data_IF_596043641513
#
_entry.id   IF_596043641513
#
_cell.length_a   1.000
_cell.length_b   1.000
_cell.length_c   1.000
_cell.angle_alpha   90.00
_cell.angle_beta   90.00
_cell.angle_gamma   90.00
#
_symmetry.space_group_name_H-M   'P 1'
#
loop_
_entity.id
_entity.type
_entity.pdbx_description
1 polymer ?
#
# COMPACT_ATOMS: atom_id res chain seq x y z
N UNK A 1 12.58 20.80 -41.96
CA UNK A 1 14.14 20.51 -40.69
C UNK A 1 14.90 19.04 -41.53
N UNK A 2 16.09 19.89 -41.75
CA UNK A 2 17.00 18.84 -42.49
C UNK A 2 17.26 17.49 -41.30
N UNK A 3 17.83 16.10 -41.88
CA UNK A 3 18.41 15.56 -40.67
C UNK A 3 19.95 16.13 -40.24
N UNK A 4 20.68 16.97 -40.72
CA UNK A 4 21.58 17.79 -40.02
C UNK A 4 21.33 18.77 -38.44
N UNK A 5 19.71 19.04 -38.75
CA UNK A 5 19.46 20.21 -37.91
C UNK A 5 18.82 19.11 -36.60
N UNK A 6 18.41 18.15 -36.80
CA UNK A 6 17.66 17.14 -36.12
C UNK A 6 19.19 16.68 -35.33
N UNK A 7 20.01 16.55 -36.14
CA UNK A 7 21.35 15.78 -35.01
C UNK A 7 21.67 16.86 -34.43
N UNK A 8 22.03 18.08 -34.79
CA UNK A 8 22.52 19.33 -33.90
C UNK A 8 21.17 19.34 -32.66
N UNK A 9 19.85 19.02 -33.09
CA UNK A 9 19.38 18.70 -31.78
C UNK A 9 19.52 18.47 -30.71
N UNK A 10 19.90 16.70 -30.71
CA UNK A 10 19.93 15.64 -30.21
C UNK A 10 20.94 15.74 -29.70
N UNK A 11 22.21 16.36 -30.19
CA UNK A 11 23.48 16.74 -29.19
C UNK A 11 23.65 17.34 -28.86
N UNK A 12 22.71 18.64 -28.91
CA UNK A 12 22.49 19.55 -28.10
C UNK A 12 21.90 18.64 -26.73
N UNK A 13 20.73 18.32 -26.78
CA UNK A 13 20.02 17.95 -25.56
C UNK A 13 21.10 16.97 -24.68
N UNK A 14 21.88 16.26 -25.37
CA UNK A 14 23.07 15.08 -25.09
C UNK A 14 24.21 15.81 -24.46
N UNK A 15 24.37 16.65 -24.57
CA UNK A 15 25.55 17.74 -23.68
C UNK A 15 25.74 17.69 -22.09
N UNK A 16 26.34 17.26 -21.68
CA UNK A 16 26.80 17.48 -20.23
C UNK A 16 26.50 19.01 -19.65
N UNK A 17 26.48 20.01 -20.31
CA UNK A 17 26.00 21.34 -19.64
C UNK A 17 24.78 21.35 -19.94
N UNK A 18 24.41 20.69 -20.38
CA UNK A 18 22.39 20.50 -20.39
C UNK A 18 21.76 19.47 -19.81
N UNK A 19 22.73 18.30 -19.34
CA UNK A 19 22.19 17.30 -18.67
C UNK A 19 20.95 17.75 -17.39
N UNK A 20 21.09 18.53 -16.55
CA UNK A 20 20.35 19.11 -15.94
C UNK A 20 19.25 20.08 -15.61
N UNK A 21 19.02 20.18 -17.03
CA UNK A 21 17.76 21.15 -17.77
C UNK A 21 16.71 20.48 -18.35
N UNK A 22 15.27 20.90 -18.31
CA UNK A 22 14.56 20.29 -18.78
C UNK A 22 14.45 20.67 -20.82
N UNK A 23 13.84 19.75 -21.12
CA UNK A 23 13.76 19.73 -22.60
C UNK A 23 13.71 21.48 -23.14
N UNK A 24 12.42 22.10 -22.22
CA UNK A 24 11.87 23.67 -22.44
C UNK A 24 12.94 24.55 -22.18
N UNK A 25 13.95 24.34 -20.66
CA UNK A 25 14.81 25.33 -20.33
C UNK A 25 16.27 25.20 -21.43
N UNK A 26 16.14 24.07 -22.40
CA UNK A 26 17.83 23.57 -23.01
C UNK A 26 17.27 24.55 -24.04
N UNK A 27 15.82 24.61 -24.67
CA UNK A 27 15.53 24.99 -25.83
C UNK A 27 15.63 26.65 -26.38
N UNK A 28 15.35 27.55 -24.44
CA UNK A 28 15.50 28.60 -24.70
C UNK A 28 16.75 28.83 -24.45
N UNK A 29 17.96 28.41 -23.91
CA UNK A 29 18.63 28.71 -23.60
C UNK A 29 19.51 28.41 -24.88
N UNK A 30 19.35 27.63 -25.90
CA UNK A 30 20.18 27.81 -27.26
C UNK A 30 19.35 28.13 -28.21
N UNK A 31 18.27 28.59 -28.32
CA UNK A 31 17.82 30.04 -28.92
C UNK A 31 17.74 31.09 -29.00
N UNK A 32 18.45 31.58 -27.34
CA UNK A 32 19.03 32.85 -27.27
C UNK A 32 20.34 32.98 -27.40
N UNK A 33 21.58 31.42 -27.55
CA UNK A 33 22.29 31.94 -27.90
C UNK A 33 22.64 31.45 -29.63
N UNK A 34 21.69 31.59 -30.26
CA UNK A 34 21.30 31.36 -31.72
C UNK A 34 21.77 30.25 -32.31
N UNK A 35 22.30 29.26 -31.26
CA UNK A 35 22.63 28.08 -31.67
C UNK A 35 21.29 26.94 -32.22
N UNK A 36 19.98 26.89 -32.61
CA UNK A 36 18.90 27.11 -33.20
C UNK A 36 18.00 27.53 -34.05
N UNK A 37 17.42 27.38 -35.06
CA UNK A 37 16.67 28.18 -35.69
C UNK A 37 15.22 27.49 -35.99
N UNK A 38 14.47 26.83 -35.10
CA UNK A 38 13.48 26.54 -34.47
C UNK A 38 12.51 26.64 -33.82
N UNK A 39 11.26 26.39 -33.94
CA UNK A 39 9.93 26.35 -32.81
C UNK A 39 10.46 25.73 -31.82
N UNK A 40 10.03 25.71 -30.57
CA UNK A 40 9.96 25.05 -29.25
C UNK A 40 9.42 23.54 -29.83
N UNK A 41 8.29 23.70 -30.16
CA UNK A 41 7.36 22.56 -30.48
C UNK A 41 7.81 21.95 -31.30
N UNK A 42 8.94 22.14 -32.39
CA UNK A 42 9.63 21.04 -33.18
C UNK A 42 10.99 20.87 -32.23
N UNK A 43 11.36 21.66 -31.38
CA UNK A 43 12.20 20.81 -30.64
C UNK A 43 12.32 20.15 -29.92
N UNK A 44 11.11 20.05 -29.20
CA UNK A 44 10.33 18.98 -28.68
C UNK A 44 9.97 18.03 -29.24
N UNK A 45 9.47 18.13 -30.07
CA UNK A 45 9.04 16.52 -31.16
C UNK A 45 10.45 15.85 -31.56
N UNK A 46 11.69 16.60 -31.88
CA UNK A 46 12.56 15.87 -32.11
C UNK A 46 13.10 15.47 -30.68
N UNK A 47 13.27 15.88 -29.51
CA UNK A 47 13.72 15.47 -27.81
C UNK A 47 12.59 14.07 -28.14
N UNK A 48 11.38 14.34 -28.54
CA UNK A 48 10.70 13.18 -28.13
C UNK A 48 10.67 11.69 -29.00
N UNK A 49 10.98 12.10 -29.84
CA UNK A 49 11.47 11.12 -31.28
C UNK A 49 13.02 10.35 -30.63
N UNK A 50 13.93 10.55 -30.21
CA UNK A 50 15.42 10.66 -29.58
C UNK A 50 14.75 9.93 -28.71
N UNK A 51 13.81 9.83 -27.55
CA UNK A 51 13.67 9.53 -26.54
C UNK A 51 14.13 10.26 -25.29
N UNK A 52 14.48 11.50 -25.68
CA UNK A 52 15.18 12.29 -24.92
C UNK A 52 14.05 13.47 -23.74
N UNK A 53 13.00 13.00 -24.03
CA UNK A 53 11.59 13.58 -22.70
C UNK A 53 11.58 12.80 -21.48
N UNK A 54 12.31 13.27 -20.68
CA UNK A 54 12.37 12.39 -19.47
C UNK A 54 12.63 13.64 -18.73
N UNK A 55 12.45 13.03 -17.01
CA UNK A 55 13.36 13.99 -15.63
C UNK A 55 14.93 13.66 -15.89
N UNK A 56 15.03 14.46 -16.89
CA UNK A 56 16.84 14.54 -17.31
C UNK A 56 17.87 15.12 -15.84
N UNK A 57 16.84 15.38 -14.83
CA UNK A 57 17.75 15.54 -13.75
C UNK A 57 17.96 13.93 -13.08
N UNK A 58 19.52 14.42 -12.95
CA UNK A 58 20.46 13.42 -11.93
C UNK A 58 19.75 13.16 -11.28
N UNK A 59 19.02 11.95 -10.70
CA UNK A 59 18.33 11.06 -9.59
C UNK A 59 20.07 10.82 -8.71
N UNK A 60 19.90 11.67 -7.66
CA UNK A 60 21.27 11.30 -6.94
C UNK A 60 20.60 10.37 -5.62
N UNK A 61 21.48 9.33 -6.37
CA UNK A 61 21.49 7.80 -6.09
C UNK A 61 21.82 7.38 -7.24
N UNK A 62 22.62 6.25 -6.75
CA UNK A 62 23.46 5.37 -7.99
C UNK A 62 21.83 4.66 -8.51
N UNK A 63 21.99 4.03 -9.05
CA UNK A 63 21.10 2.47 -9.30
C UNK A 63 21.48 1.61 -8.79
N UNK A 64 21.17 1.17 -7.69
CA UNK A 64 21.68 0.55 -7.31
C UNK A 64 21.05 -0.69 -7.69
N UNK A 65 21.70 -1.98 -7.39
CA UNK A 65 20.74 -3.49 -8.10
C UNK A 65 20.11 -3.34 -7.87
N UNK A 66 18.85 -3.57 -9.08
CA UNK A 66 17.22 -3.92 -9.17
C UNK A 66 16.71 -4.09 -8.08
N UNK A 67 16.25 -3.90 -6.97
CA UNK A 67 16.16 -4.56 -5.55
C UNK A 67 14.51 -5.83 -6.00
N UNK A 68 15.32 -6.65 -5.80
CA UNK A 68 14.12 -7.59 -5.64
C UNK A 68 12.99 -7.61 -5.13
N UNK A 69 11.30 -7.63 -5.96
CA UNK A 69 10.34 -7.65 -5.70
C UNK A 69 10.20 -8.23 -4.30
N UNK A 70 9.86 -7.52 -3.06
CA UNK A 70 9.18 -8.61 -2.30
C UNK A 70 8.27 -9.69 -2.30
N UNK A 71 8.45 -10.89 -2.26
CA UNK A 71 7.54 -11.71 -2.11
C UNK A 71 7.16 -12.51 -0.74
N UNK A 72 6.01 -12.33 -0.07
CA UNK A 72 5.63 -13.04 1.25
C UNK A 72 4.08 -13.40 0.93
N UNK A 73 4.17 -14.64 1.26
CA UNK A 73 2.92 -15.43 1.92
C UNK A 73 2.89 -15.52 2.66
N UNK A 74 1.39 -15.83 3.16
CA UNK A 74 0.44 -16.39 3.68
C UNK A 74 -0.46 -17.36 4.35
N UNK A 75 -0.53 -18.51 4.44
CA UNK A 75 -1.29 -19.58 4.55
C UNK A 75 -1.52 -19.80 5.73
N UNK A 76 -1.62 -18.72 6.82
CA UNK A 76 -2.53 -18.99 8.22
C UNK A 76 -2.25 -17.78 8.73
N UNK A 77 -2.92 -17.03 10.09
CA UNK A 77 -3.08 -16.10 10.86
C UNK A 77 -1.43 -16.31 11.22
N UNK A 78 -1.15 -14.89 11.82
CA UNK A 78 0.03 -14.88 12.69
C UNK A 78 1.24 -14.75 11.75
N UNK A 79 1.36 -15.18 10.10
CA UNK A 79 2.56 -15.50 9.31
C UNK A 79 2.80 -14.10 8.69
N UNK A 80 2.16 -13.22 8.72
CA UNK A 80 2.67 -11.91 7.74
C UNK A 80 1.78 -10.76 8.46
N UNK A 81 2.34 -10.09 8.56
CA UNK A 81 1.33 -9.00 9.53
C UNK A 81 1.84 -7.47 8.28
N UNK A 82 0.95 -6.39 8.15
CA UNK A 82 1.20 -5.69 7.07
C UNK A 82 1.21 -4.34 8.41
N UNK A 83 2.03 -3.29 7.63
CA UNK A 83 2.37 -2.24 8.84
C UNK A 83 1.88 -0.81 7.71
N UNK A 84 1.51 0.28 8.17
CA UNK A 84 1.08 1.39 7.61
C UNK A 84 0.80 2.12 8.43
N UNK A 85 0.88 3.63 7.93
CA UNK A 85 0.35 4.62 8.83
C UNK A 85 -0.26 5.80 7.28
N UNK A 86 -1.36 6.19 8.45
CA UNK A 86 -1.97 7.18 7.36
C UNK A 86 -2.77 8.53 8.41
N UNK A 87 -2.95 9.62 7.42
CA UNK A 87 -3.35 10.73 8.45
C UNK A 87 -5.01 10.70 8.41
N UNK A 88 -5.66 11.26 9.38
CA UNK A 88 -6.62 11.59 9.76
C UNK A 88 -6.82 13.02 9.93
N UNK A 89 -7.55 13.99 9.69
CA UNK A 89 -7.28 15.56 9.64
C UNK A 89 -8.19 15.93 11.00
N UNK A 90 -7.35 16.96 11.76
CA UNK A 90 -7.91 17.63 13.02
C UNK A 90 -8.77 18.82 12.74
N UNK A 91 -8.81 19.43 13.56
CA UNK A 91 -9.77 20.86 13.59
C UNK A 91 -9.37 21.79 12.94
N UNK A 92 -7.99 22.41 13.02
CA UNK A 92 -7.29 22.74 11.99
C UNK A 92 -7.08 22.78 10.85
N UNK A 93 -6.59 23.04 9.29
CA UNK A 93 -6.30 22.61 8.49
C UNK A 93 -4.85 21.71 8.39
N UNK A 94 -4.12 22.97 9.55
CA UNK A 94 -2.78 22.03 9.63
C UNK A 94 -2.60 21.29 10.89
N UNK A 95 -3.58 20.93 11.24
CA UNK A 95 -3.60 19.41 12.43
C UNK A 95 -4.26 18.10 11.60
N UNK A 96 -3.02 17.17 11.72
CA UNK A 96 -2.90 15.64 11.35
C UNK A 96 -2.73 14.65 12.53
N UNK A 97 -3.60 13.81 12.32
CA UNK A 97 -3.30 12.52 13.39
C UNK A 97 -2.84 11.49 13.02
N UNK A 98 -1.62 10.77 13.45
CA UNK A 98 -1.04 9.62 12.39
C UNK A 98 -1.89 8.40 12.79
N UNK A 99 -2.96 7.96 12.26
CA UNK A 99 -3.20 6.49 12.67
C UNK A 99 -2.22 5.87 11.87
N UNK A 100 -1.21 4.71 12.61
CA UNK A 100 -0.21 3.68 13.24
C UNK A 100 -1.70 2.63 12.67
N UNK A 101 -1.20 1.53 12.19
CA UNK A 101 -2.35 0.33 11.47
C UNK A 101 -1.97 -1.14 11.28
N UNK A 102 -1.83 -1.93 11.85
CA UNK A 102 -1.17 -3.05 11.42
C UNK A 102 -1.80 -4.02 11.67
N UNK A 103 -2.34 -4.59 10.62
CA UNK A 103 -3.24 -5.56 9.81
C UNK A 103 -2.81 -7.20 9.56
N UNK A 104 -3.40 -8.56 9.89
CA UNK A 104 -2.91 -9.99 10.13
C UNK A 104 -3.41 -9.66 8.50
N UNK A 105 -2.64 -10.44 7.51
CA UNK A 105 -2.48 -10.37 6.04
C UNK A 105 -3.70 -10.86 5.53
N UNK A 106 -3.34 -12.17 6.35
CA UNK A 106 -4.28 -13.41 6.58
C UNK A 106 -5.70 -13.31 6.56
N UNK A 107 -6.24 -12.59 7.47
CA UNK A 107 -7.34 -12.67 7.91
C UNK A 107 -7.92 -11.43 7.88
N UNK A 108 -6.99 -9.95 7.29
CA UNK A 108 -7.56 -8.75 7.37
C UNK A 108 -7.75 -8.32 8.33
N UNK A 109 -7.11 -8.66 9.29
CA UNK A 109 -8.12 -8.04 11.18
C UNK A 109 -6.67 -7.59 11.50
N UNK A 110 -7.09 -6.48 12.48
CA UNK A 110 -6.51 -4.98 12.35
C UNK A 110 -6.23 -5.55 14.16
N UNK A 111 -4.55 -5.94 13.90
CA UNK A 111 -3.90 -6.35 15.07
C UNK A 111 -3.44 -5.50 16.44
N UNK A 112 -3.24 -4.18 16.23
CA UNK A 112 -3.21 -3.70 16.30
C UNK A 112 -2.82 -2.04 15.85
N UNK A 113 -3.51 -0.71 16.91
CA UNK A 113 -3.22 -0.05 16.04
C UNK A 113 -3.25 1.45 17.44
N UNK A 114 -2.89 2.55 16.94
CA UNK A 114 -2.74 3.79 17.61
C UNK A 114 -2.87 5.23 16.81
N UNK A 115 -3.19 6.34 17.61
CA UNK A 115 -3.72 7.25 16.84
C UNK A 115 -2.36 8.22 17.94
N UNK A 116 -1.27 9.32 16.95
CA UNK A 116 -0.75 10.21 17.58
C UNK A 116 -0.61 11.42 16.79
N UNK A 117 0.02 12.35 17.26
CA UNK A 117 0.53 14.02 17.18
C UNK A 117 1.26 13.70 15.94
N UNK A 118 2.55 12.76 16.04
CA UNK A 118 3.54 12.82 15.44
C UNK A 118 4.39 11.63 14.96
N UNK A 119 5.15 11.39 14.44
CA UNK A 119 5.65 9.98 14.08
C UNK A 119 6.76 9.96 14.81
N UNK A 120 7.01 8.45 15.79
CA UNK A 120 7.43 8.31 16.59
C UNK A 120 8.10 6.57 16.47
N UNK A 121 9.30 6.61 16.40
CA UNK A 121 9.87 4.92 16.09
C UNK A 121 9.67 4.33 17.73
N UNK A 122 9.36 4.99 18.67
CA UNK A 122 9.23 5.01 20.28
C UNK A 122 7.67 3.90 20.27
N UNK A 123 6.84 4.91 19.80
CA UNK A 123 5.61 4.74 19.64
C UNK A 123 5.51 3.17 18.74
N UNK A 124 5.99 2.92 17.43
CA UNK A 124 5.69 1.64 17.16
C UNK A 124 6.49 0.85 17.87
N UNK A 125 7.50 0.78 18.58
CA UNK A 125 8.41 -0.20 19.10
C UNK A 125 6.97 -0.97 20.04
N UNK A 126 6.49 0.06 20.84
CA UNK A 126 5.32 -0.04 22.35
C UNK A 126 4.06 -0.73 21.40
N UNK A 127 3.55 -0.23 20.29
CA UNK A 127 2.31 -0.73 19.07
C UNK A 127 2.74 -2.39 19.23
N UNK A 128 3.91 -2.62 18.67
CA UNK A 128 4.47 -3.97 18.10
C UNK A 128 4.63 -4.80 19.39
N UNK A 129 5.13 -4.59 20.84
CA UNK A 129 5.40 -4.83 21.96
C UNK A 129 3.91 -5.77 22.40
N UNK A 130 3.25 -4.49 22.56
CA UNK A 130 1.84 -4.96 23.15
C UNK A 130 0.90 -5.88 22.40
N UNK A 131 1.34 -5.89 20.61
CA UNK A 131 0.85 -6.74 19.74
C UNK A 131 1.04 -8.17 20.06
N UNK A 132 2.63 -8.40 19.96
CA UNK A 132 2.98 -9.60 20.07
C UNK A 132 2.88 -10.57 20.77
N UNK A 133 2.85 -9.31 22.69
CA UNK A 133 2.12 -10.22 23.61
C UNK A 133 0.60 -10.20 23.68
N UNK A 134 -0.09 -9.50 22.63
CA UNK A 134 -2.09 -10.29 22.73
C UNK A 134 -1.98 -11.19 21.26
N UNK A 135 -1.22 -11.35 20.49
CA UNK A 135 -1.28 -12.31 19.37
C UNK A 135 -0.19 -13.49 18.89
N UNK A 136 0.97 -13.49 19.86
CA UNK A 136 2.08 -13.91 19.32
C UNK A 136 2.83 -12.83 17.89
N UNK A 137 4.09 -13.44 18.17
CA UNK A 137 5.10 -12.94 17.11
C UNK A 137 4.76 -13.41 15.71
N UNK A 138 4.61 -12.28 14.65
CA UNK A 138 4.50 -12.90 13.30
C UNK A 138 5.63 -13.70 12.70
N UNK A 139 5.42 -14.11 11.91
CA UNK A 139 6.84 -14.46 11.18
C UNK A 139 7.67 -13.67 9.96
N UNK A 140 6.87 -12.69 9.65
CA UNK A 140 6.95 -11.38 8.39
C UNK A 140 6.13 -10.20 9.39
N UNK A 141 7.16 -9.17 9.24
CA UNK A 141 6.42 -8.16 9.52
C UNK A 141 6.72 -7.51 7.90
N UNK A 142 5.78 -6.88 7.26
CA UNK A 142 5.80 -5.72 5.87
C UNK A 142 5.42 -4.39 5.96
N UNK A 143 6.37 -3.53 5.48
CA UNK A 143 5.98 -2.29 5.77
C UNK A 143 6.74 -1.30 4.43
N UNK A 144 6.11 -0.11 4.30
CA UNK A 144 6.87 0.34 3.60
C UNK A 144 8.49 1.22 4.14
N UNK A 145 9.30 2.02 3.61
CA UNK A 145 9.97 2.47 3.66
C UNK A 145 10.04 4.05 4.22
N UNK A 146 9.16 3.96 5.46
CA UNK A 146 9.00 5.27 6.60
C UNK A 146 10.02 5.54 7.20
N UNK A 147 10.46 6.54 7.69
CA UNK A 147 11.48 6.64 8.80
C UNK A 147 11.24 5.94 10.37
N UNK A 148 9.95 5.84 10.65
CA UNK A 148 10.06 4.66 11.81
C UNK A 148 10.19 3.53 11.55
N UNK A 149 9.81 3.27 10.41
CA UNK A 149 9.69 1.75 9.80
C UNK A 149 10.92 1.18 9.69
N UNK A 150 11.73 2.04 9.44
CA UNK A 150 13.38 1.47 8.97
C UNK A 150 14.39 2.08 10.37
N UNK A 151 13.73 2.30 11.87
CA UNK A 151 14.15 2.89 12.55
C UNK A 151 15.61 1.75 13.26
N UNK A 152 16.69 1.84 13.73
CA UNK A 152 17.17 0.71 14.01
C UNK A 152 16.30 0.07 15.54
N UNK A 153 15.80 1.06 16.20
CA UNK A 153 15.27 0.75 17.66
C UNK A 153 14.19 -0.30 16.85
N UNK A 154 13.19 -0.11 16.25
CA UNK A 154 12.19 -0.72 15.97
C UNK A 154 12.95 -2.00 15.29
N UNK A 155 14.06 -2.01 14.22
CA UNK A 155 14.13 -3.20 13.63
C UNK A 155 15.02 -4.31 14.68
N UNK A 156 15.94 -3.33 15.75
CA UNK A 156 16.10 -4.45 16.96
C UNK A 156 15.15 -5.46 17.49
N UNK A 157 14.02 -3.88 17.96
CA UNK A 157 12.74 -5.06 18.50
C UNK A 157 12.28 -6.35 18.03
N UNK A 158 12.25 -5.81 16.54
CA UNK A 158 11.26 -7.13 15.84
C UNK A 158 12.64 -8.31 15.66
N UNK A 159 13.68 -7.64 15.83
CA UNK A 159 14.73 -8.72 15.58
C UNK A 159 14.83 -9.96 17.15
N UNK A 160 14.83 -8.99 17.99
CA UNK A 160 14.67 -9.70 19.40
C UNK A 160 13.56 -10.68 19.36
N UNK A 161 12.24 -10.42 18.66
CA UNK A 161 10.99 -11.22 19.11
C UNK A 161 11.02 -12.07 17.86
N UNK A 162 12.36 -12.52 17.47
CA UNK A 162 12.32 -12.88 16.12
C UNK A 162 11.59 -13.14 14.94
N UNK A 163 10.95 -11.73 14.65
CA UNK A 163 9.86 -11.06 13.01
C UNK A 163 11.20 -10.20 12.98
N UNK A 164 11.07 -11.19 10.81
CA UNK A 164 11.42 -10.58 9.54
C UNK A 164 11.11 -9.65 8.95
N UNK A 165 11.69 -9.06 9.20
CA UNK A 165 11.63 -7.53 8.96
C UNK A 165 11.42 -7.42 7.11
N UNK A 166 10.38 -7.33 6.33
CA UNK A 166 10.04 -6.87 4.86
C UNK A 166 9.67 -5.57 4.87
N UNK A 167 10.02 -5.04 3.40
CA UNK A 167 9.52 -3.36 2.90
C UNK A 167 9.60 -3.62 1.30
N UNK A 168 8.40 -2.76 0.90
CA UNK A 168 8.03 -1.98 -0.36
C UNK A 168 9.13 -1.68 -1.02
N UNK A 169 9.49 -1.76 -2.25
CA UNK A 169 10.29 -0.83 -3.05
C UNK A 169 10.26 0.33 -2.95
N UNK A 170 11.36 1.33 -2.88
CA UNK A 170 10.88 2.78 -2.99
C UNK A 170 9.87 3.35 -3.96
N UNK A 171 9.03 4.20 -3.73
CA UNK A 171 8.30 4.64 -5.01
C UNK A 171 7.54 3.94 -5.47
N UNK A 172 7.27 2.42 -4.89
CA UNK A 172 6.40 1.23 -5.20
C UNK A 172 4.97 1.22 -4.33
N UNK A 173 4.11 2.00 -4.71
CA UNK A 173 3.07 1.60 -3.75
C UNK A 173 2.47 0.35 -4.06
N UNK A 174 2.06 -0.13 -4.65
CA UNK A 174 1.63 -1.61 -4.86
C UNK A 174 1.81 -2.61 -4.21
N UNK A 175 3.11 -2.30 -3.37
CA UNK A 175 3.80 -3.87 -2.57
C UNK A 175 3.47 -3.65 -1.22
N UNK A 176 2.50 -2.60 -0.66
CA UNK A 176 2.01 -2.49 0.64
C UNK A 176 0.19 -2.92 0.46
N UNK A 177 0.06 -3.08 -0.77
CA UNK A 177 -1.92 -3.08 -1.28
C UNK A 177 -3.13 -3.25 -0.09
N UNK A 178 -2.72 -4.34 1.15
CA UNK A 178 -3.58 -4.42 2.47
C UNK A 178 -3.71 -3.62 3.35
N UNK A 179 -2.72 -2.81 3.22
CA UNK A 179 -3.02 -1.61 4.32
C UNK A 179 -3.52 -0.32 3.53
N UNK A 180 -3.13 -0.12 2.18
CA UNK A 180 -3.65 1.06 1.57
C UNK A 180 -5.64 0.62 1.21
N UNK A 181 -5.86 -0.55 1.27
CA UNK A 181 -6.98 -0.97 0.87
C UNK A 181 -7.92 -0.54 1.93
N UNK A 182 -7.62 -0.83 2.71
CA UNK A 182 -8.15 -0.57 4.82
C UNK A 182 -8.10 0.78 4.61
N UNK A 183 -6.91 1.59 4.26
CA UNK A 183 -6.97 3.21 4.37
C UNK A 183 -7.92 3.68 3.83
N UNK A 184 -8.29 3.04 2.69
CA UNK A 184 -9.45 4.00 1.62
C UNK A 184 -10.91 3.39 2.30
N UNK A 185 -10.95 1.85 2.92
CA UNK A 185 -12.31 1.64 4.12
C UNK A 185 -12.14 3.03 4.72
N UNK A 186 -11.21 3.40 5.58
CA UNK A 186 -11.25 4.56 6.88
C UNK A 186 -11.83 5.03 6.26
N UNK A 187 -10.78 6.18 4.98
CA UNK A 187 -11.60 7.48 4.55
C UNK A 187 -12.68 7.45 3.82
N UNK A 188 -13.29 6.45 3.64
CA UNK A 188 -14.58 6.36 2.45
C UNK A 188 -15.83 5.99 3.36
N UNK A 189 -15.75 5.49 4.79
CA UNK A 189 -16.65 5.00 5.57
C UNK A 189 -17.47 6.47 5.62
N UNK A 190 -19.02 6.29 5.34
CA UNK A 190 -19.79 7.89 5.94
C UNK A 190 -19.71 7.64 6.79
N UNK A 191 -19.19 7.03 8.11
CA UNK A 191 -19.28 7.87 9.19
C UNK A 191 -17.84 8.42 9.49
N UNK A 192 -17.03 8.42 9.18
CA UNK A 192 -16.40 8.84 8.80
C UNK A 192 -15.78 10.95 8.87
N UNK A 193 -15.76 11.28 10.17
CA UNK A 193 -16.08 12.84 10.00
C UNK A 193 -14.77 13.69 8.87
N UNK A 194 -15.38 14.62 7.90
CA UNK A 194 -14.44 15.61 7.03
C UNK A 194 -12.87 16.01 8.10
N UNK A 195 -13.65 15.93 9.50
CA UNK A 195 -12.42 16.62 10.29
C UNK A 195 -12.88 16.26 11.82
N UNK A 196 -11.64 15.64 12.71
CA UNK A 196 -11.95 15.10 14.08
C UNK A 196 -11.67 16.56 14.85
N UNK A 197 -12.79 16.96 15.78
CA UNK A 197 -12.74 17.76 16.65
C UNK A 197 -11.54 17.68 17.96
N UNK A 198 -10.66 16.76 18.02
CA UNK A 198 -9.86 16.21 18.97
C UNK A 198 -9.67 15.06 18.59
N UNK A 199 -7.81 14.43 19.08
CA UNK A 199 -7.15 13.38 18.87
C UNK A 199 -7.98 12.05 19.48
N UNK A 200 -8.56 12.44 20.29
CA UNK A 200 -9.55 11.13 21.68
C UNK A 200 -10.70 11.30 20.75
N UNK A 201 -11.31 12.40 20.15
CA UNK A 201 -12.94 11.69 19.10
C UNK A 201 -12.12 11.13 18.11
N UNK A 202 -10.98 11.16 17.48
CA UNK A 202 -10.69 10.55 16.27
C UNK A 202 -10.01 9.22 16.85
N UNK A 203 -9.43 8.81 18.00
CA UNK A 203 -9.47 7.55 18.49
C UNK A 203 -10.80 6.52 19.11
N UNK A 204 -11.54 7.33 19.11
CA UNK A 204 -13.00 6.47 19.73
C UNK A 204 -13.59 6.12 18.52
N UNK A 205 -13.52 7.04 17.67
CA UNK A 205 -14.39 6.64 16.39
C UNK A 205 -13.62 5.76 15.78
N UNK A 206 -12.19 5.34 15.31
CA UNK A 206 -11.23 4.41 14.83
C UNK A 206 -11.19 3.49 15.86
N UNK A 207 -11.81 3.57 17.25
CA UNK A 207 -11.91 2.28 17.75
C UNK A 207 -13.28 1.54 17.13
N UNK A 208 -14.29 2.22 17.01
CA UNK A 208 -15.48 1.88 17.19
C UNK A 208 -15.62 1.62 15.45
N UNK A 209 -15.02 2.18 14.23
CA UNK A 209 -14.84 1.55 13.00
C UNK A 209 -13.83 0.30 13.12
N UNK A 210 -13.29 -0.08 13.13
CA UNK A 210 -12.36 -0.70 13.40
C UNK A 210 -13.03 -2.15 14.03
N UNK A 211 -13.86 -2.08 15.19
CA UNK A 211 -14.58 -2.78 15.88
C UNK A 211 -15.30 -3.48 14.88
N UNK A 212 -16.15 -2.84 14.28
CA UNK A 212 -17.50 -2.93 13.04
C UNK A 212 -16.72 -3.50 11.73
N UNK A 213 -15.64 -3.21 11.52
CA UNK A 213 -14.94 -3.76 9.91
C UNK A 213 -14.28 -5.08 10.72
N UNK A 214 -13.84 -5.54 12.28
CA UNK A 214 -13.31 -6.28 12.28
C UNK A 214 -14.64 -7.47 12.14
N UNK A 215 -15.89 -7.32 12.77
CA UNK A 215 -16.87 -7.79 13.47
C UNK A 215 -18.30 -8.61 12.34
N UNK A 216 -18.38 -7.02 11.37
CA UNK A 216 -19.01 -7.15 10.54
C UNK A 216 -19.17 -7.05 9.20
N UNK A 217 -17.92 -6.20 8.84
CA UNK A 217 -17.39 -6.26 7.03
C UNK A 217 -17.40 -7.43 6.96
N UNK A 218 -18.26 -7.50 5.76
CA UNK A 218 -18.18 -9.09 4.55
C UNK A 218 -17.20 -8.76 3.68
N UNK A 219 -16.18 -9.41 4.27
CA UNK A 219 -14.60 -8.90 3.28
C UNK A 219 -14.34 -9.66 2.10
N UNK A 220 -14.75 -9.18 0.38
CA UNK A 220 -15.01 -9.82 -0.48
C UNK A 220 -13.49 -10.82 -0.90
N UNK A 221 -12.35 -10.53 -0.33
CA UNK A 221 -10.73 -11.30 -0.43
C UNK A 221 -11.45 -12.44 0.49
N UNK A 222 -11.89 -12.59 1.80
CA UNK A 222 -11.86 -13.37 2.47
C UNK A 222 -13.50 -14.59 2.56
N UNK A 223 -14.20 -14.23 1.18
CA UNK A 223 -14.97 -14.95 1.07
C UNK A 223 -16.37 -14.77 1.68
N UNK A 224 -16.32 -13.35 1.48
CA UNK A 224 -17.39 -12.67 2.70
C UNK A 224 -17.33 -13.03 3.81
N UNK A 225 -16.72 -13.58 4.64
CA UNK A 225 -16.27 -13.71 6.27
C UNK A 225 -15.84 -12.66 6.40
N UNK A 226 -16.23 -12.53 7.99
CA UNK A 226 -15.36 -10.99 8.89
C UNK A 226 -13.77 -11.27 9.09
N UNK A 227 -13.24 -10.34 9.23
CA UNK A 227 -12.20 -10.57 9.44
C UNK A 227 -11.74 -11.21 10.69
N UNK A 228 -12.81 -10.96 12.04
CA UNK A 228 -13.13 -11.68 13.09
C UNK A 228 -13.04 -13.10 13.45
N UNK A 229 -13.87 -13.79 11.88
CA UNK A 229 -14.16 -14.69 11.88
C UNK A 229 -13.12 -15.47 11.39
N UNK A 230 -12.27 -15.20 10.56
CA UNK A 230 -11.14 -15.69 10.07
C UNK A 230 -10.10 -15.48 11.05
N UNK A 231 -9.77 -14.34 11.51
CA UNK A 231 -8.62 -14.66 13.20
C UNK A 231 -8.97 -15.66 13.86
N UNK A 232 -9.83 -15.14 14.14
CA UNK A 232 -10.45 -16.64 15.59
C UNK A 232 -10.93 -18.31 15.16
N UNK A 233 -10.60 -18.34 13.62
CA UNK A 233 -10.57 -19.53 13.73
C UNK A 233 -12.42 -19.94 13.47
N UNK A 234 -13.33 -18.96 13.48
CA UNK A 234 -14.69 -19.25 13.46
C UNK A 234 -15.29 -19.38 11.94
N UNK A 235 -14.99 -19.41 10.84
CA UNK A 235 -15.28 -18.98 9.59
C UNK A 235 -15.60 -20.24 8.70
N UNK A 236 -14.85 -21.72 9.88
CA UNK A 236 -15.54 -22.87 8.88
C UNK A 236 -17.14 -23.17 9.70
N UNK A 237 -17.44 -22.55 10.51
CA UNK A 237 -18.74 -22.42 11.44
C UNK A 237 -19.95 -21.95 10.63
N UNK A 238 -19.09 -20.81 10.18
CA UNK A 238 -19.84 -19.78 9.79
C UNK A 238 -20.02 -20.34 8.11
N UNK A 239 -19.26 -20.78 7.54
CA UNK A 239 -19.58 -21.65 6.05
C UNK A 239 -20.52 -22.77 6.22
N UNK A 240 -20.24 -23.18 7.26
CA UNK A 240 -21.62 -24.57 7.62
C UNK A 240 -22.99 -24.23 7.78
N UNK A 241 -23.43 -22.88 8.78
CA UNK A 241 -24.13 -22.27 8.58
C UNK A 241 -25.03 -22.28 7.43
N UNK A 242 -24.18 -21.10 6.20
CA UNK A 242 -24.60 -20.59 5.28
C UNK A 242 -24.95 -21.65 4.11
N UNK A 243 -24.43 -22.69 4.33
CA UNK A 243 -24.20 -24.00 3.67
C UNK A 243 -25.66 -24.42 3.70
N UNK A 244 -26.39 -24.65 5.17
CA UNK A 244 -27.53 -25.13 5.75
C UNK A 244 -28.73 -23.87 4.71
N UNK A 245 -28.43 -22.72 5.06
CA UNK A 245 -29.20 -21.75 5.12
C UNK A 245 -29.59 -21.74 3.65
N UNK A 246 -28.86 -22.18 2.78
CA UNK A 246 -28.61 -22.41 0.73
C UNK A 246 -29.67 -23.96 0.45
N UNK A 247 -28.95 -24.60 1.43
CA UNK A 247 -30.01 -25.97 1.09
C UNK A 247 -31.56 -25.42 1.82
N UNK A 248 -31.64 -25.08 2.52
CA UNK A 248 -32.81 -24.91 2.94
C UNK A 248 -33.70 -24.28 1.49
N UNK A 249 -33.12 -23.02 1.03
CA UNK A 249 -33.50 -22.12 0.47
C UNK A 249 -33.77 -23.22 -1.29
N UNK A 250 -32.67 -24.26 -1.54
CA UNK A 250 -32.86 -24.99 -2.59
C UNK A 250 -33.95 -25.99 -2.27
N UNK A 251 -34.10 -26.17 -1.17
CA UNK A 251 -35.29 -27.91 -0.99
C UNK A 251 -36.65 -26.90 -0.98
N UNK A 252 -36.70 -25.75 -0.28
CA UNK A 252 -38.17 -25.42 -0.96
C UNK A 252 -38.28 -24.30 -2.41
N UNK A 253 -37.35 -24.66 -2.89
CA UNK A 253 -37.43 -23.02 -4.55
C UNK A 253 -36.14 -23.44 -5.52
N UNK A 254 -36.45 -24.80 -5.79
CA UNK A 254 -35.10 -25.28 -6.66
C UNK A 254 -35.61 -24.72 -7.95
N UNK A 255 -36.97 -24.46 -8.49
CA UNK A 255 -36.67 -23.55 -9.92
C UNK A 255 -35.82 -22.24 -9.56
N UNK A 256 -35.68 -21.64 -8.45
CA UNK A 256 -34.86 -20.42 -8.81
C UNK A 256 -33.46 -20.28 -8.49
N UNK A 257 -32.63 -21.99 -9.05
CA UNK A 257 -31.38 -22.28 -9.06
C UNK A 257 -30.94 -22.69 -10.39
N UNK A 258 -29.96 -22.45 -10.95
CA UNK A 258 -29.57 -23.62 -11.95
C UNK A 258 -28.94 -24.57 -11.61
N UNK A 259 -27.91 -24.30 -10.83
CA UNK A 259 -27.56 -25.82 -9.54
C UNK A 259 -27.80 -25.57 -8.39
N UNK A 260 -27.49 -26.88 -7.88
CA UNK A 260 -27.53 -27.11 -6.01
C UNK A 260 -26.32 -25.59 -6.20
N UNK A 261 -26.85 -24.80 -5.19
CA UNK A 261 -25.38 -23.60 -4.46
C UNK A 261 -24.82 -24.08 -3.01
N UNK A 262 -24.01 -23.42 -3.37
CA UNK A 262 -22.73 -23.92 -2.68
C UNK A 262 -21.93 -22.30 -1.77
N UNK A 263 -21.60 -22.34 -0.39
CA UNK A 263 -21.49 -21.72 0.30
C UNK A 263 -19.94 -21.25 -0.11
N UNK A 264 -19.29 -19.65 -0.24
CA UNK A 264 -18.57 -19.20 -0.51
C UNK A 264 -17.54 -20.33 0.31
N UNK A 265 -16.14 -20.17 -0.51
CA UNK A 265 -15.23 -21.05 -0.04
C UNK A 265 -14.36 -20.09 1.21
N UNK A 266 -13.75 -20.82 1.79
CA UNK A 266 -13.04 -20.12 3.38
C UNK A 266 -11.70 -19.72 2.41
N UNK A 267 -11.27 -18.44 2.81
CA UNK A 267 -9.71 -17.94 2.84
C UNK A 267 -8.55 -18.60 2.58
N UNK A 268 -8.05 -19.01 1.30
CA UNK A 268 -7.24 -19.27 0.88
C UNK A 268 -5.52 -18.46 1.01
N UNK A 269 -4.45 -19.49 0.75
CA UNK A 269 -3.54 -18.58 0.84
C UNK A 269 -3.16 -16.99 0.40
N UNK A 270 -2.45 -15.99 1.08
CA UNK A 270 -2.72 -14.59 0.05
C UNK A 270 -1.14 -14.21 0.49
N UNK A 271 -0.96 -13.16 0.22
CA UNK A 271 0.50 -12.54 0.33
C UNK A 271 0.86 -11.49 -0.52
N UNK A 272 1.76 -10.96 -0.01
CA UNK A 272 2.30 -10.07 -0.77
C UNK A 272 2.96 -10.34 -2.48
N UNK A 273 2.92 -9.41 -3.34
CA UNK A 273 3.35 -10.07 -4.72
C UNK A 273 3.21 -11.44 -5.16
N UNK A 274 2.79 -12.18 -4.92
CA UNK A 274 2.61 -13.68 -4.70
C UNK A 274 2.06 -14.34 -6.25
N UNK A 275 1.40 -13.16 -6.93
CA UNK A 275 0.86 -13.86 -8.40
C UNK A 275 1.66 -13.90 -9.67
N UNK A 276 2.90 -12.93 -9.10
CA UNK A 276 3.63 -13.18 -10.29
C UNK A 276 4.72 -14.23 -10.02
N UNK A 277 5.15 -14.90 -9.52
CA UNK A 277 6.06 -16.19 -9.19
C UNK A 277 5.30 -17.45 -10.51
N UNK A 278 4.22 -17.32 -11.01
CA UNK A 278 3.50 -18.15 -11.40
C UNK A 278 3.85 -18.09 -12.86
N UNK A 279 4.05 -16.66 -13.38
CA UNK A 279 4.89 -16.48 -15.13
C UNK A 279 6.11 -16.42 -15.08
N UNK A 280 7.19 -17.10 -14.52
CA UNK A 280 8.45 -17.41 -14.55
C UNK A 280 8.65 -19.13 -15.29
#
# INVERSE_FOLDING_TARGET
>A
MSGAERAAIVEVLSADDHADLSVVQTYWRVFDAGTVACSQRTFYRVAAAAHLVGDRRRRRGGVGPARRRPVVRADAVGQLWSWDLTELRGPRTQDRYLLYLVIDVFSRYPVAWCLEHRESAQRAVELFTTAITRHGAPTVLHADNGASMRSTVLLDALEAAGVLASFSRPRVSDDNPFSEALFKTVKYDLSCPARFDSIDHARQWTAQFLHRYATEHRHSGLGRHTPASVHHGTAAEVQAHRQRMLDRCWATHPERFHRRPTAPALPGPTGINIHLSQTG
#
